data_IF_297048498121
#
_entry.id   IF_297048498121
#
_cell.length_a   1.000
_cell.length_b   1.000
_cell.length_c   1.000
_cell.angle_alpha   90.00
_cell.angle_beta   90.00
_cell.angle_gamma   90.00
#
_symmetry.space_group_name_H-M   'P 1'
#
loop_
_entity.id
_entity.type
_entity.pdbx_description
1 polymer ?
#
# COMPACT_ATOMS: atom_id res chain seq x y z
N UNK A 1 17.90 17.90 -0.12
CA UNK A 1 19.41 17.39 0.77
C UNK A 1 19.86 16.83 -0.42
N UNK A 2 21.42 16.66 -0.10
CA UNK A 2 22.27 16.26 -0.40
C UNK A 2 22.28 15.13 -1.87
N UNK A 3 21.53 13.79 -1.09
CA UNK A 3 21.27 12.75 -1.85
C UNK A 3 20.27 12.77 -2.40
N UNK A 4 18.98 13.31 -2.43
CA UNK A 4 18.30 13.64 -3.35
C UNK A 4 18.85 14.58 -4.19
N UNK A 5 19.65 15.47 -4.20
CA UNK A 5 19.94 15.91 -5.19
C UNK A 5 21.10 15.41 -6.00
N UNK A 6 21.56 14.54 -5.68
CA UNK A 6 22.48 13.44 -5.72
C UNK A 6 21.58 12.24 -7.21
N UNK A 7 20.58 12.28 -6.43
CA UNK A 7 19.76 11.22 -7.24
C UNK A 7 18.88 11.62 -8.56
N UNK A 8 18.25 13.06 -8.36
CA UNK A 8 17.83 13.60 -9.55
C UNK A 8 19.17 14.38 -10.50
N UNK A 9 20.15 14.59 -10.16
CA UNK A 9 21.49 14.72 -11.07
C UNK A 9 21.73 13.42 -11.93
N UNK A 10 21.64 12.50 -11.38
CA UNK A 10 21.97 10.90 -11.74
C UNK A 10 20.25 10.26 -12.98
N UNK A 11 19.87 11.25 -13.21
CA UNK A 11 18.37 10.98 -13.62
C UNK A 11 17.66 9.82 -13.22
N UNK A 12 17.61 9.20 -12.11
CA UNK A 12 17.15 8.50 -11.31
C UNK A 12 17.55 7.54 -12.13
N UNK A 13 18.54 6.97 -12.41
CA UNK A 13 19.16 5.71 -12.43
C UNK A 13 19.99 5.69 -11.26
N UNK A 14 19.74 3.85 -10.74
CA UNK A 14 20.11 3.47 -9.52
C UNK A 14 21.07 2.55 -9.40
N UNK A 15 22.59 3.68 -8.34
CA UNK A 15 23.52 2.77 -7.56
C UNK A 15 23.19 1.35 -7.22
N UNK A 16 23.42 0.24 -7.67
CA UNK A 16 22.58 -0.86 -7.02
C UNK A 16 24.29 -1.91 -6.53
N UNK A 17 23.60 -1.90 -5.19
CA UNK A 17 22.16 -2.21 -4.30
C UNK A 17 22.20 -0.94 -3.66
N UNK A 18 20.85 -0.60 -3.39
CA UNK A 18 20.55 0.09 -2.12
C UNK A 18 20.85 -0.42 -0.66
N UNK A 19 21.25 0.69 0.03
CA UNK A 19 21.20 0.30 1.10
C UNK A 19 20.39 0.56 2.15
N UNK A 20 20.26 -0.24 3.26
CA UNK A 20 19.12 -0.22 4.27
C UNK A 20 19.31 1.16 5.22
N UNK A 21 17.74 1.47 5.52
CA UNK A 21 17.91 3.06 6.47
C UNK A 21 18.85 2.61 7.62
N UNK A 22 18.88 1.52 8.08
CA UNK A 22 19.71 1.31 9.49
C UNK A 22 21.24 1.36 8.90
N UNK A 23 21.81 0.77 7.87
CA UNK A 23 23.43 1.19 7.67
C UNK A 23 23.53 2.19 7.23
N UNK A 24 22.58 2.99 6.41
CA UNK A 24 22.92 4.53 5.96
C UNK A 24 22.87 4.95 7.50
N UNK A 25 22.32 5.17 8.43
CA UNK A 25 22.39 6.24 9.46
C UNK A 25 23.19 5.69 10.33
N UNK A 26 23.99 4.68 10.48
CA UNK A 26 24.80 4.75 11.27
C UNK A 26 26.50 4.95 10.43
N UNK A 27 26.16 4.31 9.37
CA UNK A 27 28.09 5.03 8.28
C UNK A 27 27.65 6.66 8.50
N UNK A 28 26.66 7.07 8.46
CA UNK A 28 26.52 8.18 8.40
C UNK A 28 26.67 8.94 10.06
N UNK A 29 26.90 8.18 10.79
CA UNK A 29 26.61 8.53 12.49
C UNK A 29 25.50 9.56 12.72
N UNK A 30 24.33 9.43 12.28
CA UNK A 30 23.06 10.21 13.01
C UNK A 30 22.93 10.06 14.30
N UNK A 31 22.75 11.05 14.84
CA UNK A 31 22.56 11.04 16.15
C UNK A 31 21.06 10.44 16.53
N UNK A 32 20.98 9.72 18.09
CA UNK A 32 19.88 8.81 18.66
C UNK A 32 18.85 10.37 18.63
N UNK A 33 18.49 11.20 18.97
CA UNK A 33 17.55 12.07 19.45
C UNK A 33 17.05 12.32 17.65
N UNK A 34 17.82 12.56 16.68
CA UNK A 34 17.40 12.61 14.92
C UNK A 34 16.23 11.26 14.93
N UNK A 35 17.32 10.23 14.92
CA UNK A 35 16.45 8.97 14.73
C UNK A 35 15.01 8.72 15.44
N UNK A 36 15.44 8.69 16.47
CA UNK A 36 14.27 8.38 17.73
C UNK A 36 13.06 9.26 17.61
N UNK A 37 13.26 11.02 17.63
CA UNK A 37 12.43 12.00 17.89
C UNK A 37 12.20 12.48 16.81
N UNK A 38 12.64 12.23 15.48
CA UNK A 38 12.14 12.84 14.24
C UNK A 38 12.14 11.99 13.05
N UNK A 39 13.27 11.19 12.60
CA UNK A 39 13.19 10.93 11.17
C UNK A 39 11.87 9.69 11.41
N UNK A 40 12.42 8.09 12.89
CA UNK A 40 11.57 7.21 12.31
C UNK A 40 10.29 7.36 13.26
N UNK A 41 9.62 8.08 13.85
CA UNK A 41 8.10 8.37 14.14
C UNK A 41 7.98 9.26 12.86
N UNK A 42 8.30 10.03 11.93
CA UNK A 42 7.85 10.35 10.32
C UNK A 42 7.38 9.29 10.14
N UNK A 43 8.85 8.31 9.60
CA UNK A 43 8.62 7.68 8.04
C UNK A 43 7.55 6.40 8.89
N UNK A 44 7.32 6.06 10.48
CA UNK A 44 6.29 5.19 10.91
C UNK A 44 5.34 5.84 10.93
N UNK A 45 4.97 7.10 11.01
CA UNK A 45 3.60 7.80 10.46
C UNK A 45 3.40 7.08 9.01
N UNK A 46 3.88 7.35 8.18
CA UNK A 46 3.44 7.25 6.82
C UNK A 46 2.56 5.88 6.40
N UNK A 47 3.43 5.10 6.78
CA UNK A 47 3.05 3.57 6.75
C UNK A 47 2.96 2.33 7.89
N UNK A 48 2.89 3.40 9.25
CA UNK A 48 1.57 2.74 10.07
C UNK A 48 2.35 0.83 10.66
N UNK A 49 3.79 1.13 9.76
CA UNK A 49 4.12 -0.10 10.68
C UNK A 49 5.72 -0.21 12.05
N UNK A 50 6.10 -0.17 11.79
CA UNK A 50 7.20 -0.53 13.05
C UNK A 50 8.28 -0.15 12.45
N UNK A 51 8.82 0.17 13.92
CA UNK A 51 10.23 1.24 13.57
C UNK A 51 11.62 -0.07 12.84
N UNK A 52 11.27 -0.92 13.64
CA UNK A 52 12.48 -2.07 13.08
C UNK A 52 11.94 -2.90 11.42
N UNK A 53 10.61 -2.47 11.14
CA UNK A 53 10.30 -2.71 9.94
C UNK A 53 11.04 -1.82 9.20
N UNK A 54 10.45 -0.39 9.32
CA UNK A 54 11.53 0.78 8.76
C UNK A 54 12.65 0.95 8.95
N UNK A 55 13.76 0.11 9.50
CA UNK A 55 14.73 0.36 9.54
C UNK A 55 15.40 -0.83 8.29
N UNK A 56 15.05 -1.78 7.90
CA UNK A 56 15.09 -2.56 6.60
C UNK A 56 14.64 -1.99 5.05
N UNK A 57 14.04 -1.10 5.39
CA UNK A 57 13.43 -0.36 4.21
C UNK A 57 14.74 0.08 3.14
N UNK A 58 15.03 0.35 2.27
CA UNK A 58 15.75 0.65 1.47
C UNK A 58 15.88 2.63 1.64
N UNK A 59 17.21 2.75 1.86
CA UNK A 59 17.33 4.88 1.99
C UNK A 59 16.36 5.26 0.74
N UNK A 60 17.27 5.00 -0.46
CA UNK A 60 17.33 5.73 -1.93
C UNK A 60 15.66 5.81 -1.72
N UNK A 61 15.50 4.66 -1.96
CA UNK A 61 13.76 5.28 -2.40
C UNK A 61 12.93 5.35 -1.09
N UNK A 62 13.26 5.49 0.37
CA UNK A 62 12.94 6.43 1.57
C UNK A 62 13.24 8.07 0.91
N UNK A 63 14.29 8.30 0.67
CA UNK A 63 14.67 9.69 0.55
C UNK A 63 14.16 10.55 -0.47
N UNK A 64 13.57 9.21 -1.96
CA UNK A 64 13.00 9.85 -2.96
C UNK A 64 11.63 10.30 -2.30
N UNK A 65 10.72 9.06 -2.01
CA UNK A 65 9.97 9.38 -1.09
C UNK A 65 9.80 10.63 -0.33
N UNK A 66 10.36 10.78 0.68
CA UNK A 66 10.16 11.97 1.26
C UNK A 66 10.40 13.49 0.49
N UNK A 67 11.16 13.52 -0.90
CA UNK A 67 11.43 14.90 -1.62
C UNK A 67 10.30 15.18 -2.74
N UNK A 68 9.78 13.82 -3.28
CA UNK A 68 8.39 14.30 -3.62
C UNK A 68 7.48 14.49 -2.87
N UNK A 69 7.33 14.29 -1.62
CA UNK A 69 6.09 14.62 -0.60
C UNK A 69 6.35 15.77 0.29
N UNK A 70 7.55 16.63 -0.35
CA UNK A 70 7.99 17.53 0.62
C UNK A 70 8.40 17.20 2.82
N UNK A 71 8.85 16.16 2.50
CA UNK A 71 8.87 15.65 4.03
C UNK A 71 9.69 16.42 4.63
N UNK A 72 11.17 16.32 3.74
CA UNK A 72 12.24 16.95 3.99
C UNK A 72 12.43 18.26 4.00
N UNK A 73 11.41 19.44 3.63
CA UNK A 73 11.58 20.74 3.53
C UNK A 73 11.04 21.32 5.05
N UNK A 74 11.47 22.17 5.78
CA UNK A 74 11.09 22.75 6.65
C UNK A 74 10.20 24.05 6.51
N UNK A 75 9.95 24.68 4.97
CA UNK A 75 9.28 25.32 4.69
C UNK A 75 8.50 25.25 2.89
N UNK A 76 7.54 25.76 2.90
CA UNK A 76 7.15 25.58 1.52
C UNK A 76 6.66 24.11 1.06
N UNK A 77 5.92 23.32 1.96
CA UNK A 77 5.57 21.97 1.74
C UNK A 77 4.39 22.00 0.70
N UNK A 78 4.35 20.92 0.24
CA UNK A 78 2.70 20.61 -0.71
C UNK A 78 1.89 20.65 0.35
N UNK A 79 0.40 20.99 -0.38
CA UNK A 79 -0.80 21.19 -0.02
C UNK A 79 -1.41 19.87 -0.11
N UNK A 80 -1.72 19.65 0.77
CA UNK A 80 -2.57 17.76 0.59
C UNK A 80 -4.20 18.79 0.34
N UNK A 81 -4.52 17.92 -0.53
CA UNK A 81 -5.66 18.03 -1.00
C UNK A 81 -6.67 17.09 -0.39
N UNK A 82 -8.05 17.32 -0.39
CA UNK A 82 -8.94 16.37 -0.26
C UNK A 82 -10.05 16.36 -0.55
N UNK A 83 -10.70 15.14 -1.36
CA UNK A 83 -12.18 15.39 -2.32
C UNK A 83 -13.52 15.79 -1.18
N UNK A 84 -13.98 16.67 -1.53
CA UNK A 84 -15.34 17.39 -0.57
C UNK A 84 -16.38 15.71 -1.05
N UNK A 85 -16.47 15.58 -0.40
CA UNK A 85 -17.47 14.25 0.14
C UNK A 85 -16.95 13.35 0.32
N UNK A 86 -15.53 13.03 0.23
CA UNK A 86 -14.89 11.94 0.50
C UNK A 86 -14.20 10.88 -0.87
N UNK A 87 -13.58 9.91 -0.56
CA UNK A 87 -13.37 9.25 -1.79
C UNK A 87 -14.29 8.22 -2.46
N UNK A 88 -15.30 8.01 -1.96
CA UNK A 88 -16.67 7.69 -2.40
C UNK A 88 -17.79 8.39 -3.46
N UNK A 89 -17.08 9.59 -3.72
CA UNK A 89 -17.33 10.34 -4.71
C UNK A 89 -16.53 10.34 -6.09
N UNK A 90 -15.44 9.83 -6.31
CA UNK A 90 -15.27 9.42 -7.35
C UNK A 90 -15.85 7.65 -7.79
N UNK A 91 -15.45 7.00 -6.54
CA UNK A 91 -16.20 5.56 -6.83
C UNK A 91 -17.84 5.84 -7.57
N UNK A 92 -18.25 6.64 -6.94
CA UNK A 92 -19.90 6.87 -7.71
C UNK A 92 -19.75 7.07 -9.57
N UNK A 93 -18.79 7.94 -9.20
CA UNK A 93 -18.48 8.15 -11.03
C UNK A 93 -18.14 7.27 -11.62
N UNK A 94 -16.84 6.55 -10.90
CA UNK A 94 -16.83 5.15 -11.75
C UNK A 94 -17.67 3.99 -11.92
N UNK A 95 -18.75 3.85 -11.27
CA UNK A 95 -19.73 3.03 -10.97
C UNK A 95 -20.61 2.93 -12.25
N UNK A 96 -20.68 4.40 -12.19
CA UNK A 96 -22.04 5.29 -13.25
C UNK A 96 -21.23 4.97 -14.81
N UNK A 97 -20.05 5.15 -14.75
CA UNK A 97 -19.32 4.90 -16.09
C UNK A 97 -19.02 3.40 -16.48
N UNK A 98 -18.90 2.66 -15.44
CA UNK A 98 -18.66 1.21 -15.79
C UNK A 98 -20.45 0.49 -16.12
N UNK A 99 -21.67 1.25 -15.81
CA UNK A 99 -22.90 0.78 -15.73
C UNK A 99 -23.07 0.97 -17.49
N UNK A 100 -22.60 2.49 -17.63
CA UNK A 100 -22.98 3.09 -18.84
C UNK A 100 -21.85 2.32 -20.13
N UNK A 101 -21.11 1.74 -19.34
CA UNK A 101 -19.95 0.72 -20.61
C UNK A 101 -20.69 -0.50 -20.26
N UNK A 102 -22.33 -1.31 -19.64
CA UNK A 102 -22.24 -2.66 -19.79
C UNK A 102 -21.91 -3.66 -19.01
N UNK A 103 -20.97 -3.22 -18.24
CA UNK A 103 -20.10 -4.23 -17.08
C UNK A 103 -20.66 -4.40 -16.27
N UNK A 104 -20.34 -5.59 -15.68
CA UNK A 104 -21.40 -6.62 -14.90
C UNK A 104 -20.82 -6.23 -14.25
N UNK A 105 -21.03 -5.46 -12.53
CA UNK A 105 -20.34 -5.74 -11.41
C UNK A 105 -21.29 -6.56 -10.47
N UNK A 106 -20.52 -7.93 -10.32
CA UNK A 106 -20.92 -8.89 -9.37
C UNK A 106 -20.70 -8.27 -7.81
N UNK A 107 -21.23 -8.41 -6.75
CA UNK A 107 -21.50 -8.81 -5.45
C UNK A 107 -20.79 -9.70 -4.71
N UNK A 108 -20.28 -10.81 -5.20
CA UNK A 108 -19.77 -12.09 -4.92
C UNK A 108 -18.07 -12.12 -4.96
N UNK A 109 -17.50 -12.68 -4.22
CA UNK A 109 -16.28 -13.17 -3.46
C UNK A 109 -15.92 -14.54 -4.73
N UNK A 110 -14.56 -14.01 -4.97
CA UNK A 110 -13.41 -14.75 -6.50
C UNK A 110 -13.48 -16.13 -4.87
N UNK A 111 -14.05 -17.34 -5.54
CA UNK A 111 -13.38 -18.58 -4.06
C UNK A 111 -12.15 -19.45 -5.17
N UNK A 112 -11.90 -19.14 -6.44
CA UNK A 112 -10.84 -19.43 -6.95
C UNK A 112 -10.86 -19.30 -8.35
N UNK A 113 -9.53 -19.16 -9.41
CA UNK A 113 -9.20 -18.76 -10.17
C UNK A 113 -8.29 -19.55 -10.60
N UNK A 114 -8.52 -20.69 -11.93
CA UNK A 114 -7.71 -22.13 -12.74
C UNK A 114 -7.15 -21.05 -13.74
N UNK A 115 -6.42 -20.84 -13.92
CA UNK A 115 -5.23 -20.92 -15.28
C UNK A 115 -5.10 -21.71 -15.70
N UNK A 116 -4.85 -21.59 -17.18
CA UNK A 116 -5.03 -22.45 -18.26
C UNK A 116 -3.74 -23.50 -18.11
N UNK A 117 -3.62 -24.35 -18.38
CA UNK A 117 -2.77 -25.91 -18.95
C UNK A 117 -1.75 -25.41 -20.44
N UNK A 118 -2.70 -24.88 -21.42
CA UNK A 118 -3.16 -24.61 -22.74
C UNK A 118 -2.67 -23.41 -22.75
N UNK A 119 -1.23 -23.15 -23.79
CA UNK A 119 -1.67 -21.65 -24.24
C UNK A 119 -2.36 -20.93 -25.27
N UNK A 120 -2.98 -19.70 -24.03
CA UNK A 120 -4.18 -18.88 -24.95
C UNK A 120 -5.27 -19.77 -24.62
N UNK A 121 -5.22 -20.91 -23.49
CA UNK A 121 -6.58 -21.64 -23.00
C UNK A 121 -7.36 -20.94 -22.18
N UNK A 122 -8.69 -20.69 -22.09
CA UNK A 122 -9.52 -20.07 -20.76
C UNK A 122 -9.08 -20.26 -19.22
N UNK A 123 -9.34 -19.25 -18.67
CA UNK A 123 -9.07 -19.36 -17.89
C UNK A 123 -10.50 -19.52 -16.48
N UNK A 124 -10.69 -20.36 -16.03
CA UNK A 124 -12.04 -20.95 -14.99
C UNK A 124 -11.68 -19.79 -13.69
N UNK A 125 -12.81 -19.15 -13.61
CA UNK A 125 -13.57 -18.41 -12.27
C UNK A 125 -13.80 -19.20 -11.22
N UNK A 126 -14.19 -19.75 -10.42
CA UNK A 126 -15.26 -19.93 -9.43
C UNK A 126 -15.62 -19.42 -8.12
N UNK A 127 -16.98 -19.38 -8.22
CA UNK A 127 -17.66 -18.68 -7.42
C UNK A 127 -18.70 -19.18 -6.52
N UNK A 128 -19.44 -19.06 -5.41
CA UNK A 128 -20.55 -19.72 -4.81
C UNK A 128 -21.58 -19.59 -6.05
N UNK A 129 -21.68 -19.11 -6.90
CA UNK A 129 -22.88 -19.02 -8.52
C UNK A 129 -22.40 -20.29 -9.07
N UNK A 130 -21.11 -20.67 -9.04
CA UNK A 130 -20.66 -21.59 -9.59
C UNK A 130 -19.02 -21.06 -10.98
N UNK A 131 -18.71 -21.80 -11.52
CA UNK A 131 -17.40 -21.56 -12.65
C UNK A 131 -17.98 -20.73 -13.73
N UNK A 132 -17.23 -19.75 -14.30
CA UNK A 132 -17.44 -19.30 -15.23
C UNK A 132 -16.02 -19.02 -16.13
N UNK A 133 -15.87 -18.51 -17.30
CA UNK A 133 -14.68 -19.15 -17.83
C UNK A 133 -14.77 -17.35 -18.73
N UNK A 134 -13.36 -17.04 -19.17
CA UNK A 134 -12.75 -15.91 -19.53
C UNK A 134 -11.53 -16.35 -20.03
N UNK A 135 -11.39 -15.34 -21.22
CA UNK A 135 -10.14 -15.61 -21.88
C UNK A 135 -8.36 -14.46 -21.36
N UNK A 136 -9.27 -13.11 -20.12
CA UNK A 136 -7.77 -13.10 -19.37
C UNK A 136 -8.79 -12.93 -18.34
N UNK A 137 -7.54 -12.25 -17.09
CA UNK A 137 -8.28 -12.24 -15.95
C UNK A 137 -7.47 -11.19 -15.29
N UNK A 138 -7.91 -10.37 -14.69
CA UNK A 138 -6.73 -9.22 -14.26
C UNK A 138 -7.37 -9.53 -12.28
N UNK A 139 -6.31 -9.55 -11.75
CA UNK A 139 -5.91 -9.85 -10.26
C UNK A 139 -5.97 -8.49 -9.57
N UNK A 140 -6.70 -7.79 -8.86
CA UNK A 140 -6.90 -5.98 -9.00
C UNK A 140 -7.20 -6.35 -6.77
N UNK A 141 -6.72 -7.27 -6.45
CA UNK A 141 -6.97 -7.45 -5.08
C UNK A 141 -5.03 -7.86 -4.39
N UNK A 142 -4.85 -8.16 -3.48
CA UNK A 142 -3.47 -8.04 -2.86
C UNK A 142 -3.10 -9.28 -3.41
N UNK A 143 -1.19 -9.22 -3.34
CA UNK A 143 -0.72 -9.94 -4.31
C UNK A 143 -0.89 -11.49 -3.61
N UNK A 144 -0.93 -11.72 -1.94
CA UNK A 144 -1.33 -12.80 -1.34
C UNK A 144 -2.47 -13.43 -1.32
N UNK A 145 -3.61 -12.54 -1.68
CA UNK A 145 -4.95 -13.08 -1.79
C UNK A 145 -5.03 -13.53 -3.59
N UNK A 146 -4.31 -13.43 -4.12
CA UNK A 146 -3.95 -13.71 -5.26
C UNK A 146 -3.38 -14.67 -5.34
N UNK A 147 -2.02 -14.95 -4.57
CA UNK A 147 -1.61 -16.59 -4.37
C UNK A 147 -2.31 -17.61 -3.70
N UNK A 148 -3.50 -17.09 -2.62
CA UNK A 148 -4.38 -18.18 -2.39
C UNK A 148 -5.25 -18.53 -2.90
N UNK A 149 -5.78 -17.48 -3.82
CA UNK A 149 -7.07 -17.76 -4.97
C UNK A 149 -6.50 -18.09 -6.56
N UNK A 150 -5.48 -18.31 -6.90
CA UNK A 150 -4.68 -18.45 -8.54
C UNK A 150 -3.95 -20.14 -8.19
N UNK A 151 -4.41 -20.96 -8.99
CA UNK A 151 -4.03 -22.15 -9.36
C UNK A 151 -3.14 -22.26 -10.57
N UNK A 152 -2.04 -22.87 -11.14
CA UNK A 152 -1.75 -23.44 -12.48
C UNK A 152 -0.73 -21.83 -12.61
N UNK A 153 -0.42 -21.38 -12.41
CA UNK A 153 0.96 -19.91 -12.41
C UNK A 153 2.08 -20.96 -12.16
N UNK A 154 3.38 -20.80 -12.92
CA UNK A 154 4.66 -21.42 -12.72
C UNK A 154 5.18 -20.60 -11.46
N UNK A 155 5.72 -21.20 -11.12
CA UNK A 155 7.19 -20.78 -9.72
C UNK A 155 7.21 -19.14 -9.75
N UNK A 156 8.12 -18.98 -10.82
CA UNK A 156 8.71 -17.59 -11.00
C UNK A 156 7.43 -16.45 -10.36
N UNK A 157 6.26 -16.65 -11.03
CA UNK A 157 5.38 -15.96 -10.48
C UNK A 157 4.25 -15.93 -9.55
N UNK A 158 4.76 -17.14 -8.59
CA UNK A 158 4.08 -17.34 -7.63
C UNK A 158 5.16 -16.72 -6.20
N UNK A 159 6.42 -17.36 -6.90
CA UNK A 159 8.12 -16.34 -6.11
C UNK A 159 7.72 -14.48 -5.94
N UNK A 160 7.27 -13.94 -7.66
CA UNK A 160 7.14 -12.19 -6.99
C UNK A 160 5.85 -12.24 -6.06
N UNK A 161 4.69 -12.87 -6.44
CA UNK A 161 3.93 -12.37 -5.94
C UNK A 161 3.77 -12.67 -4.25
N UNK A 162 4.77 -14.08 -3.90
CA UNK A 162 4.82 -13.83 -2.32
C UNK A 162 6.10 -12.75 -1.64
N UNK A 163 6.61 -12.32 -2.56
CA UNK A 163 7.98 -11.30 -2.13
C UNK A 163 7.55 -10.14 -1.50
N UNK A 164 6.26 -9.71 -1.64
CA UNK A 164 5.28 -8.99 -1.20
C UNK A 164 4.79 -9.16 -0.28
N UNK A 165 5.51 -9.50 1.07
CA UNK A 165 4.60 -9.58 2.63
C UNK A 165 3.50 -8.75 2.73
N UNK A 166 2.37 -9.46 3.43
CA UNK A 166 1.51 -8.38 4.25
C UNK A 166 1.43 -8.45 5.79
N UNK A 167 1.31 -7.63 6.01
CA UNK A 167 1.00 -8.00 7.79
C UNK A 167 -0.50 -8.39 7.97
N UNK A 168 -0.34 -9.47 7.99
CA UNK A 168 -1.76 -10.06 8.52
C UNK A 168 -1.43 -10.49 9.96
N UNK A 169 -2.29 -9.32 10.86
CA UNK A 169 -1.57 -9.88 12.49
C UNK A 169 -2.57 -11.64 12.75
N UNK A 170 -1.88 -12.42 12.88
CA UNK A 170 -2.10 -13.87 13.59
C UNK A 170 -2.56 -13.85 15.11
N UNK A 171 -4.16 -13.75 15.48
CA UNK A 171 -4.60 -13.77 17.11
C UNK A 171 -3.71 -15.05 17.14
N UNK A 172 -3.30 -15.19 18.05
CA UNK A 172 -3.02 -16.17 19.16
C UNK A 172 -3.23 -15.10 20.59
N UNK A 173 -4.49 -16.06 21.35
CA UNK A 173 -4.68 -15.44 22.50
C UNK A 173 -4.05 -15.58 23.24
N UNK A 174 -4.30 -13.89 23.67
CA UNK A 174 -4.23 -12.56 24.53
C UNK A 174 -3.76 -11.68 23.70
N UNK A 175 -5.10 -10.70 23.10
CA UNK A 175 -5.11 -9.35 22.69
C UNK A 175 -4.38 -8.80 21.79
N UNK A 176 -4.22 -9.58 20.90
CA UNK A 176 -3.70 -8.77 19.48
C UNK A 176 -4.17 -8.00 18.44
N UNK A 177 -4.68 -6.95 18.63
CA UNK A 177 -5.58 -5.80 18.35
C UNK A 177 -5.05 -5.00 17.02
N UNK A 178 -4.03 -5.34 16.16
CA UNK A 178 -2.98 -5.29 15.60
C UNK A 178 -3.93 -4.92 14.12
N UNK A 179 -3.74 -3.69 13.34
CA UNK A 179 -4.21 -3.10 12.02
C UNK A 179 -5.30 -3.02 11.77
N UNK A 180 -6.11 -2.32 13.22
CA UNK A 180 -7.22 -1.20 13.06
C UNK A 180 -7.02 -0.05 13.30
N UNK A 181 -8.31 0.75 12.00
CA UNK A 181 -8.17 1.95 12.01
C UNK A 181 -9.63 1.87 13.00
N UNK A 182 -9.76 2.78 14.31
CA UNK A 182 -10.53 3.04 15.31
C UNK A 182 -11.31 4.35 14.88
N UNK A 183 -12.39 4.83 14.48
CA UNK A 183 -12.75 6.03 14.48
C UNK A 183 -13.29 6.33 15.92
N UNK A 184 -13.24 7.66 16.80
CA UNK A 184 -13.62 7.76 17.95
C UNK A 184 -13.39 10.02 18.32
N UNK A 185 -14.02 9.84 19.45
CA UNK A 185 -14.02 10.96 19.74
C UNK A 185 -13.31 10.87 20.50
N UNK A 186 -12.52 10.39 21.82
CA UNK A 186 -11.46 10.37 23.13
C UNK A 186 -10.61 11.40 22.67
N UNK A 187 -10.44 12.26 22.98
CA UNK A 187 -9.30 13.57 23.13
C UNK A 187 -8.20 13.05 23.45
N UNK A 188 -7.62 11.86 24.60
CA UNK A 188 -6.71 11.66 25.09
C UNK A 188 -5.76 11.61 23.89
N UNK A 189 -6.21 11.18 23.04
CA UNK A 189 -5.06 10.73 21.69
C UNK A 189 -4.79 11.93 21.45
N UNK A 190 -4.99 12.77 21.52
CA UNK A 190 -4.44 14.51 21.25
C UNK A 190 -3.54 15.04 21.86
N UNK A 191 -2.08 15.56 21.98
CA UNK A 191 -1.46 16.43 22.54
C UNK A 191 -2.17 17.21 23.52
N UNK A 192 -1.76 17.38 24.46
CA UNK A 192 -2.66 17.96 26.11
C UNK A 192 -2.53 19.69 25.48
N UNK A 193 -2.03 19.92 25.07
CA UNK A 193 -1.70 21.44 24.46
C UNK A 193 -2.71 21.98 23.01
N UNK A 194 -3.37 22.35 23.24
CA UNK A 194 -4.53 22.25 21.50
C UNK A 194 -3.65 23.02 20.75
N UNK A 195 -2.60 24.26 20.72
CA UNK A 195 -2.00 24.54 19.74
C UNK A 195 -1.04 23.28 19.42
N UNK A 196 -0.91 22.32 19.52
CA UNK A 196 -0.10 21.40 19.48
C UNK A 196 -0.44 19.88 18.11
N UNK A 197 -2.27 20.73 18.16
CA UNK A 197 -3.12 19.70 17.60
C UNK A 197 -2.60 19.60 15.91
N UNK A 198 -1.90 19.04 15.34
CA UNK A 198 -1.43 19.02 14.07
C UNK A 198 -2.83 17.62 13.59
N UNK A 199 -2.51 17.58 12.20
CA UNK A 199 -3.63 17.02 11.38
C UNK A 199 -3.32 15.12 11.47
N UNK A 200 -1.68 15.09 11.63
CA UNK A 200 -1.47 13.53 12.29
C UNK A 200 -0.67 13.78 13.68
N UNK A 201 -0.79 12.96 14.76
CA UNK A 201 -0.85 13.54 15.84
C UNK A 201 0.10 12.15 15.92
N UNK A 202 1.59 11.74 16.43
CA UNK A 202 2.27 10.48 17.04
C UNK A 202 2.49 10.49 18.67
N UNK A 203 2.10 9.44 18.51
CA UNK A 203 2.43 8.90 19.89
C UNK A 203 3.70 7.80 20.11
N UNK A 204 4.68 7.94 20.86
CA UNK A 204 5.90 7.05 21.27
C UNK A 204 5.57 7.03 22.60
N UNK A 205 5.77 5.67 23.47
CA UNK A 205 6.05 5.58 25.04
C UNK A 205 7.12 6.07 25.13
N UNK A 206 7.66 7.53 25.45
CA UNK A 206 8.41 8.13 26.38
C UNK A 206 9.41 7.40 27.26
N UNK A 207 10.70 7.00 27.56
CA UNK A 207 11.63 6.67 28.76
C UNK A 207 11.79 4.93 28.89
N UNK A 208 10.98 4.53 28.10
CA UNK A 208 11.49 2.57 28.14
C UNK A 208 12.58 3.21 26.65
N UNK A 209 13.55 1.83 26.91
CA UNK A 209 15.24 1.31 25.77
C UNK A 209 14.32 0.97 24.73
N UNK A 210 13.97 2.04 23.97
CA UNK A 210 13.10 1.25 22.29
C UNK A 210 13.65 0.20 22.15
N UNK A 211 12.99 -0.89 22.38
CA UNK A 211 12.51 -2.18 22.22
C UNK A 211 12.44 -2.20 20.21
N UNK A 212 13.15 -2.88 19.50
CA UNK A 212 12.73 -2.78 18.13
C UNK A 212 11.35 -2.89 17.92
N UNK A 213 10.19 -3.59 18.58
CA UNK A 213 8.84 -3.85 19.27
C UNK A 213 8.03 -2.69 19.22
N UNK A 214 8.56 -1.45 19.68
CA UNK A 214 8.05 -0.42 19.78
C UNK A 214 7.05 0.12 18.35
N UNK A 215 5.77 0.03 18.32
CA UNK A 215 4.97 0.54 17.16
C UNK A 215 4.57 1.89 17.49
N UNK A 216 5.08 2.25 16.42
CA UNK A 216 4.17 4.12 15.95
C UNK A 216 2.80 3.82 16.36
N UNK A 217 2.30 4.44 16.87
CA UNK A 217 0.52 5.13 16.85
C UNK A 217 -0.18 6.09 16.66
N UNK A 218 -0.39 6.48 15.13
CA UNK A 218 -0.73 7.60 14.45
C UNK A 218 -2.52 8.08 15.03
N UNK A 219 -2.49 8.69 15.52
CA UNK A 219 -3.79 9.44 15.66
C UNK A 219 -4.42 10.86 14.55
N UNK A 220 -5.03 10.87 13.68
CA UNK A 220 -5.65 11.53 12.89
C UNK A 220 -6.37 12.38 13.27
N UNK A 221 -6.55 13.99 12.78
CA UNK A 221 -7.61 14.59 13.55
C UNK A 221 -7.89 14.93 12.28
N UNK A 222 -9.20 14.40 12.01
CA UNK A 222 -9.98 14.72 10.68
C UNK A 222 -10.41 15.70 10.58
N UNK A 223 -10.99 16.93 11.72
CA UNK A 223 -11.02 17.93 11.87
C UNK A 223 -10.29 19.07 10.95
N UNK A 224 -9.04 18.57 10.88
CA UNK A 224 -7.73 19.11 9.72
C UNK A 224 -7.74 18.98 8.83
N UNK A 225 -8.04 17.48 8.44
CA UNK A 225 -7.36 17.24 6.82
C UNK A 225 -9.20 16.41 5.95
N UNK A 226 -10.20 17.08 6.58
CA UNK A 226 -11.04 17.05 5.48
C UNK A 226 -12.37 18.15 5.84
N UNK A 227 -13.32 18.70 5.10
CA UNK A 227 -14.40 19.27 5.52
C UNK A 227 -15.16 18.42 5.96
N UNK A 228 -16.06 18.52 7.42
CA UNK A 228 -16.99 18.11 8.19
C UNK A 228 -18.42 18.94 7.71
N UNK A 229 -19.19 18.39 8.31
CA UNK A 229 -20.44 18.47 8.55
C UNK A 229 -20.36 19.81 9.88
N UNK A 230 -20.91 20.82 9.52
CA UNK A 230 -21.16 22.33 10.66
C UNK A 230 -21.07 21.71 11.64
N UNK A 231 -22.17 20.49 12.21
CA UNK A 231 -22.42 20.19 13.71
C UNK A 231 -21.36 19.35 14.04
N UNK A 232 -20.62 19.06 13.35
CA UNK A 232 -19.27 18.08 13.85
C UNK A 232 -17.85 19.14 13.78
N UNK A 233 -18.23 20.15 13.59
CA UNK A 233 -16.61 21.20 13.26
C UNK A 233 -16.17 21.13 14.74
N UNK A 234 -16.65 21.36 15.95
CA UNK A 234 -15.81 21.43 17.22
C UNK A 234 -15.82 20.43 18.10
N UNK A 235 -16.39 19.46 17.00
CA UNK A 235 -15.95 17.61 17.78
C UNK A 235 -14.89 17.56 17.47
N UNK A 236 -13.62 16.82 18.07
CA UNK A 236 -12.64 16.56 17.79
C UNK A 236 -13.00 14.83 16.86
N UNK A 237 -12.81 14.58 15.88
CA UNK A 237 -13.18 13.30 15.40
C UNK A 237 -11.98 12.81 15.41
N UNK A 238 -11.55 11.65 15.64
CA UNK A 238 -10.09 11.05 15.60
C UNK A 238 -10.23 9.93 15.04
N UNK A 239 -9.16 9.54 14.19
CA UNK A 239 -9.42 8.02 13.49
C UNK A 239 -8.05 7.65 14.50
N UNK A 240 -7.53 6.45 14.66
CA UNK A 240 -6.39 6.00 15.52
C UNK A 240 -5.98 4.83 14.59
N UNK A 241 -4.62 4.29 14.11
CA UNK A 241 -4.45 3.38 14.01
C UNK A 241 -3.05 3.04 14.43
N UNK A 242 -4.17 1.40 15.04
CA UNK A 242 -3.13 0.66 15.42
C UNK A 242 -2.58 1.62 17.35
N UNK A 243 -3.49 1.97 17.85
CA UNK A 243 -3.53 2.74 19.19
C UNK A 243 -2.79 1.75 20.00
N UNK A 244 -1.63 2.42 20.99
CA UNK A 244 -1.18 1.84 22.15
C UNK A 244 -2.13 1.23 23.07
N UNK A 245 -2.83 2.40 23.47
CA UNK A 245 -3.98 1.79 24.28
C UNK A 245 -5.57 2.03 24.00
N UNK A 246 -5.95 1.09 24.23
CA UNK A 246 -7.79 1.23 23.65
C UNK A 246 -7.92 2.71 23.70
N UNK A 247 -9.29 3.06 23.11
CA UNK A 247 -9.72 4.61 23.21
C UNK A 247 -11.16 3.85 24.11
N UNK A 248 -11.51 5.07 25.14
CA UNK A 248 -12.80 4.64 25.38
C UNK A 248 -13.82 4.06 25.08
N UNK A 249 -14.49 2.86 25.15
CA UNK A 249 -15.27 2.13 24.33
C UNK A 249 -16.73 2.92 23.66
N UNK A 250 -17.07 4.06 24.99
CA UNK A 250 -18.29 4.80 24.91
C UNK A 250 -18.02 6.36 23.63
N UNK A 251 -16.76 5.79 23.33
CA UNK A 251 -16.59 7.03 22.46
C UNK A 251 -16.12 6.63 21.16
N UNK A 252 -15.67 5.32 20.78
CA UNK A 252 -15.91 4.64 19.68
C UNK A 252 -17.23 4.50 18.60
N UNK A 253 -17.03 4.88 17.74
CA UNK A 253 -18.21 5.46 16.51
C UNK A 253 -17.77 3.91 15.58
N UNK A 254 -16.51 3.68 15.07
CA UNK A 254 -16.37 2.75 14.11
C UNK A 254 -14.76 2.13 14.24
N UNK A 255 -14.49 0.62 13.85
CA UNK A 255 -13.91 -0.24 14.33
C UNK A 255 -13.49 -0.46 12.32
N UNK A 256 -12.03 -0.58 11.70
CA UNK A 256 -11.76 -1.19 10.47
C UNK A 256 -11.25 -2.07 10.57
N UNK A 257 -10.94 -3.07 9.53
CA UNK A 257 -9.69 -4.01 9.56
C UNK A 257 -9.12 -3.58 8.61
N UNK A 258 -7.62 -3.54 8.02
CA UNK A 258 -6.97 -3.91 6.72
C UNK A 258 -5.76 -4.29 7.45
N UNK A 259 -5.12 -4.74 5.86
CA UNK A 259 -3.52 -5.35 5.61
C UNK A 259 -2.79 -4.44 5.06
N UNK A 260 -1.82 -4.12 5.57
CA UNK A 260 -0.55 -3.56 4.80
C UNK A 260 0.15 -4.45 4.04
N UNK A 261 0.84 -3.97 2.98
CA UNK A 261 1.93 -4.04 2.09
C UNK A 261 3.44 -3.97 2.66
N UNK A 262 4.22 -4.74 2.92
CA UNK A 262 5.41 -4.64 3.61
C UNK A 262 6.35 -4.17 2.35
N UNK A 263 7.30 -3.16 2.70
CA UNK A 263 8.09 -2.70 1.07
C UNK A 263 9.75 -2.85 1.63
N UNK A 264 10.00 -4.19 2.01
CA UNK A 264 11.33 -4.56 2.40
C UNK A 264 12.59 -4.43 0.86
N UNK A 265 13.23 -4.49 0.74
CA UNK A 265 14.41 -4.91 -0.52
C UNK A 265 13.53 -6.32 -1.54
N UNK A 266 13.51 -6.91 -1.27
CA UNK A 266 12.75 -8.15 -1.74
C UNK A 266 11.54 -7.68 -2.48
N UNK A 267 10.39 -7.01 -1.98
CA UNK A 267 9.49 -6.35 -2.18
C UNK A 267 9.87 -5.71 -3.39
N UNK A 268 10.75 -4.32 -3.03
CA UNK A 268 11.13 -3.56 -3.95
C UNK A 268 12.15 -4.20 -5.70
N UNK A 269 12.30 -5.24 -5.21
CA UNK A 269 12.91 -6.06 -6.33
C UNK A 269 11.93 -6.48 -7.16
N UNK A 270 10.70 -7.50 -6.46
CA UNK A 270 9.81 -7.83 -6.86
C UNK A 270 8.48 -7.19 -7.56
N UNK A 271 8.44 -6.10 -7.38
CA UNK A 271 8.12 -4.95 -7.97
C UNK A 271 8.78 -4.37 -9.59
N UNK A 272 10.08 -4.81 -9.59
CA UNK A 272 10.99 -4.67 -11.00
C UNK A 272 10.62 -5.79 -11.38
N UNK A 273 10.44 -6.69 -11.16
CA UNK A 273 10.33 -8.05 -11.70
C UNK A 273 8.92 -8.27 -12.29
N UNK A 274 7.89 -7.59 -11.80
CA UNK A 274 6.60 -7.77 -12.06
C UNK A 274 6.04 -7.79 -13.65
N UNK A 275 6.62 -7.05 -14.32
CA UNK A 275 6.66 -6.85 -16.03
C UNK A 275 6.99 -8.53 -16.48
N UNK A 276 7.71 -9.20 -15.65
CA UNK A 276 8.07 -10.38 -16.45
C UNK A 276 7.06 -11.33 -16.50
N UNK A 277 6.20 -10.74 -15.69
CA UNK A 277 4.74 -12.34 -15.54
C UNK A 277 3.70 -11.62 -15.71
N UNK A 278 3.22 -10.34 -16.31
CA UNK A 278 2.14 -9.98 -16.90
C UNK A 278 1.71 -10.61 -18.06
N UNK A 279 0.33 -10.92 -17.96
CA UNK A 279 -0.28 -11.62 -19.14
C UNK A 279 -0.29 -13.15 -19.31
N UNK A 280 0.84 -13.78 -18.19
CA UNK A 280 1.12 -15.01 -18.28
C UNK A 280 0.12 -15.82 -17.87
N UNK A 281 -0.29 -16.99 -18.58
CA UNK A 281 -1.56 -17.88 -18.40
C UNK A 281 -3.09 -17.15 -18.54
N UNK A 282 -2.36 -15.82 -19.16
CA UNK A 282 -4.09 -15.64 -19.69
C UNK A 282 -4.48 -14.30 -18.26
N UNK A 283 -3.31 -14.33 -17.18
CA UNK A 283 -3.45 -13.66 -15.56
C UNK A 283 -2.73 -12.33 -15.11
N UNK A 284 -3.60 -11.16 -15.22
CA UNK A 284 -2.93 -9.91 -15.04
C UNK A 284 -2.86 -9.91 -13.44
N UNK A 285 -2.17 -8.57 -13.32
CA UNK A 285 -1.60 -7.79 -11.86
C UNK A 285 -1.78 -6.85 -11.96
N UNK A 286 -2.83 -6.33 -10.60
CA UNK A 286 -2.33 -4.73 -10.40
C UNK A 286 -2.79 -4.52 -9.29
N UNK A 287 -2.55 -3.35 -8.41
CA UNK A 287 -2.98 -2.23 -7.12
C UNK A 287 -1.79 -1.85 -6.63
N UNK A 288 -2.34 -1.37 -5.27
CA UNK A 288 -1.83 -0.61 -4.91
C UNK A 288 0.07 -0.85 -4.32
N UNK A 289 0.23 -2.48 -4.00
CA UNK A 289 1.06 -3.06 -3.96
C UNK A 289 2.43 -3.32 -5.04
N UNK A 290 2.44 -2.82 -6.14
CA UNK A 290 3.18 -2.71 -7.12
C UNK A 290 4.18 -1.43 -6.82
N UNK A 291 3.34 -0.36 -6.18
CA UNK A 291 4.33 0.84 -6.19
C UNK A 291 4.55 1.28 -4.26
N UNK A 292 4.01 2.37 -3.97
CA UNK A 292 4.72 2.56 -2.08
C UNK A 292 3.16 2.79 -1.73
N UNK A 293 2.04 2.07 -2.14
CA UNK A 293 1.06 1.24 -1.45
C UNK A 293 0.29 2.19 -1.54
N UNK A 294 -0.10 3.47 -2.18
CA UNK A 294 -1.01 4.66 -1.89
C UNK A 294 -2.08 4.97 -3.29
N UNK A 295 -3.44 5.14 -3.58
CA UNK A 295 -4.02 5.11 -4.26
C UNK A 295 -3.96 5.85 -5.70
N UNK A 296 -2.95 6.82 -6.68
CA UNK A 296 -2.17 6.95 -7.23
C UNK A 296 -1.14 5.67 -7.97
N UNK A 297 -0.57 4.85 -6.52
CA UNK A 297 0.14 3.31 -7.39
C UNK A 297 -1.25 2.55 -7.98
N UNK A 298 -2.10 2.18 -6.92
CA UNK A 298 -3.44 1.38 -7.66
C UNK A 298 -4.14 2.02 -8.96
N UNK A 299 -4.12 3.06 -9.18
CA UNK A 299 -4.53 3.88 -10.61
C UNK A 299 -3.74 3.29 -11.74
N UNK A 300 -2.37 4.04 -11.38
CA UNK A 300 -1.57 4.01 -12.30
C UNK A 300 -1.16 2.47 -12.93
N UNK A 301 -1.16 1.43 -11.62
CA UNK A 301 -1.04 0.14 -11.92
C UNK A 301 -2.51 -0.52 -12.73
N UNK A 302 -3.33 -0.88 -12.49
CA UNK A 302 -4.53 -0.58 -12.94
C UNK A 302 -4.79 -0.08 -14.72
N UNK A 303 -4.58 1.22 -15.09
CA UNK A 303 -4.13 1.54 -15.95
C UNK A 303 -2.78 1.28 -16.81
N UNK A 304 -1.84 0.66 -16.50
CA UNK A 304 -0.80 0.18 -16.99
C UNK A 304 -1.13 -1.29 -17.72
N UNK A 305 -1.59 -1.85 -16.85
CA UNK A 305 -2.40 -3.84 -16.88
C UNK A 305 -3.50 -3.48 -18.41
N UNK A 306 -4.45 -2.36 -18.01
CA UNK A 306 -5.61 -2.08 -19.08
C UNK A 306 -4.60 -2.03 -20.18
N UNK A 307 -3.67 -1.24 -20.51
CA UNK A 307 -3.06 -0.65 -21.80
C UNK A 307 -2.10 -1.82 -22.45
N UNK A 308 -1.33 -2.54 -21.42
CA UNK A 308 -1.11 -4.11 -22.43
C UNK A 308 -1.94 -4.97 -22.41
N UNK A 309 -2.99 -5.11 -22.06
CA UNK A 309 -4.28 -6.07 -22.50
C UNK A 309 -4.49 -5.27 -23.52
N UNK A 310 -4.98 -4.09 -23.83
CA UNK A 310 -5.34 -3.83 -24.98
C UNK A 310 -4.25 -3.99 -26.34
N UNK A 311 -3.14 -3.99 -25.97
CA UNK A 311 -2.23 -4.07 -26.55
C UNK A 311 -1.85 -5.56 -27.40
N UNK A 312 -2.09 -6.60 -26.44
CA UNK A 312 -1.76 -8.06 -26.41
C UNK A 312 -2.79 -8.39 -27.40
N UNK A 313 -3.96 -7.77 -27.18
CA UNK A 313 -5.54 -8.18 -27.80
C UNK A 313 -5.06 -7.41 -29.41
N UNK A 314 -4.76 -6.87 -29.85
CA UNK A 314 -4.72 -6.03 -30.88
C UNK A 314 -3.40 -6.17 -31.68
N UNK A 315 -2.47 -6.82 -30.84
CA UNK A 315 -1.61 -7.33 -32.09
C UNK A 315 -1.26 -9.25 -31.17
N UNK A 316 -1.67 -9.53 -31.35
CA UNK A 316 -1.85 -11.20 -31.15
C UNK A 316 -0.44 -11.76 -31.59
N UNK A 317 0.97 -11.60 -30.78
CA UNK A 317 1.62 -12.36 -31.27
C UNK A 317 2.02 -13.41 -32.71
N UNK A 318 2.22 -13.40 -33.66
CA UNK A 318 1.91 -14.45 -34.65
C UNK A 318 3.29 -14.98 -34.37
N UNK A 319 3.65 -16.13 -33.51
CA UNK A 319 4.48 -17.06 -33.49
C UNK A 319 3.89 -18.17 -34.56
N UNK A 320 5.18 -17.87 -35.61
CA UNK A 320 5.33 -18.24 -36.50
C UNK A 320 6.05 -19.60 -36.18
N UNK A 321 5.75 -20.58 -36.18
CA UNK A 321 6.48 -21.57 -35.97
C UNK A 321 7.63 -21.93 -36.89
N UNK A 322 8.38 -21.85 -36.44
CA UNK A 322 9.45 -22.18 -37.61
C UNK A 322 9.44 -23.81 -37.64
N UNK A 323 9.18 -24.72 -38.06
CA UNK A 323 9.40 -25.79 -38.73
C UNK A 323 10.41 -25.59 -39.23
N UNK A 324 11.95 -25.93 -38.56
CA UNK A 324 13.25 -25.83 -38.92
C UNK A 324 11.99 -27.74 -39.38
N UNK A 325 12.28 -27.81 -40.84
CA UNK A 325 12.51 -28.69 -42.04
C UNK A 325 14.11 -28.83 -42.16
N UNK A 326 14.91 -29.66 -41.74
CA UNK A 326 15.56 -30.33 -42.47
C UNK A 326 16.54 -31.50 -41.43
#
# INVERSE_FOLDING_TARGET
TKLAEEQISDKLEYSEPDERIKDFLDRNRFSPSFRENYFLPMIGAIWSCSVEQMLEFPIQTMVRFCHNHGLLQIQNRPQWLTIKGGSREYVKLLLAALEQSHVKVMREPVLRVNASKEENGLVELISASGSQWFDEVVMACHSDQTLELVHGINQDSRNILAAIPYQKNRAILHTDQRNRAILHTDQRFLPSSKRCWAAWNYTAKSGATPTAQQHVSVNYLINRLQPLPEGLRDTPIIVSLNPLTEPDPLLVHNEIHYAHPVFDMKAIAAQKALPLIQGNSSIWYCGAWTGFGFHEDGLRSGELVAKDLIESIRQPLQINSIKDTQ
#
